data_IF_759922534537
#
_entry.id   IF_759922534537
#
_cell.length_a   1.000
_cell.length_b   1.000
_cell.length_c   1.000
_cell.angle_alpha   90.00
_cell.angle_beta   90.00
_cell.angle_gamma   90.00
#
_symmetry.space_group_name_H-M   'P 1'
#
loop_
_entity.id
_entity.type
_entity.pdbx_description
1 polymer ?
#
# COMPACT_ATOMS: atom_id res chain seq x y z
N UNK A 1 5.10 1.47 10.76
CA UNK A 1 6.70 1.34 11.10
C UNK A 1 7.67 1.29 9.77
N UNK A 2 7.32 0.75 8.54
CA UNK A 2 7.76 -0.05 7.49
C UNK A 2 7.74 1.36 6.41
N UNK A 3 6.62 2.41 6.21
CA UNK A 3 6.75 3.72 5.69
C UNK A 3 7.91 4.30 5.67
N UNK A 4 7.98 4.64 8.01
CA UNK A 4 9.06 5.31 8.27
C UNK A 4 10.50 5.23 7.86
N UNK A 5 10.40 3.76 7.75
CA UNK A 5 12.02 3.43 7.22
C UNK A 5 12.43 3.62 5.81
N UNK A 6 11.18 3.35 5.20
CA UNK A 6 11.32 3.22 3.72
C UNK A 6 11.47 5.17 3.20
N UNK A 7 10.78 6.11 4.23
CA UNK A 7 11.27 7.59 3.81
C UNK A 7 12.70 7.65 4.87
N UNK A 8 13.20 7.25 5.79
CA UNK A 8 14.16 7.24 6.45
C UNK A 8 15.67 6.42 5.27
N UNK A 9 15.50 5.54 4.75
CA UNK A 9 16.14 5.25 3.70
C UNK A 9 16.66 5.79 2.33
N UNK A 10 17.95 6.43 2.63
CA UNK A 10 18.35 7.37 1.67
C UNK A 10 18.15 6.62 -0.09
N UNK A 11 17.16 7.33 -0.69
CA UNK A 11 17.13 6.75 -2.58
C UNK A 11 16.32 6.00 -2.27
N UNK A 12 15.60 5.70 -1.28
CA UNK A 12 14.58 4.00 -1.13
C UNK A 12 13.43 5.14 -2.12
N UNK A 13 12.79 5.98 -1.68
CA UNK A 13 11.63 6.67 -1.80
C UNK A 13 11.86 7.05 -3.73
N UNK A 14 13.16 7.64 -4.09
CA UNK A 14 12.98 7.63 -5.22
C UNK A 14 13.36 6.17 -6.12
N UNK A 15 13.71 5.18 -5.79
CA UNK A 15 13.58 4.10 -6.05
C UNK A 15 12.15 3.44 -6.17
N UNK A 16 11.45 3.92 -5.10
CA UNK A 16 10.10 3.14 -5.88
C UNK A 16 9.45 4.23 -6.51
N UNK A 17 9.47 5.53 -6.71
CA UNK A 17 8.92 6.02 -7.27
C UNK A 17 9.39 5.94 -8.78
N UNK A 18 10.86 5.96 -9.20
CA UNK A 18 11.00 5.52 -10.64
C UNK A 18 10.42 3.76 -11.36
N UNK A 19 10.68 2.97 -9.96
CA UNK A 19 9.54 1.88 -10.45
C UNK A 19 8.78 1.44 -11.07
N UNK A 20 8.01 2.29 -9.67
CA UNK A 20 6.30 2.54 -10.16
C UNK A 20 5.70 3.25 -11.49
N UNK A 21 6.46 4.20 -11.69
CA UNK A 21 6.85 4.93 -12.83
C UNK A 21 6.83 3.80 -14.17
N UNK A 22 7.84 2.62 -13.86
CA UNK A 22 8.44 1.55 -14.80
C UNK A 22 6.84 1.20 -15.39
N UNK A 23 5.91 0.65 -14.69
CA UNK A 23 4.25 -0.24 -14.78
C UNK A 23 3.84 0.87 -15.77
N UNK A 24 3.85 2.19 -16.21
CA UNK A 24 3.15 3.02 -16.95
C UNK A 24 3.64 2.12 -19.30
N UNK A 25 4.52 1.71 -19.53
CA UNK A 25 5.14 1.04 -20.30
C UNK A 25 4.08 -0.83 -20.12
N UNK A 26 3.70 -1.67 -19.03
CA UNK A 26 3.23 -2.21 -18.87
C UNK A 26 1.53 -2.52 -18.86
N UNK A 27 1.55 -1.26 -18.82
CA UNK A 27 0.13 -0.54 -18.78
C UNK A 27 -0.61 0.06 -20.44
N UNK A 28 0.49 0.36 -21.29
CA UNK A 28 0.48 0.19 -22.36
C UNK A 28 -0.39 -0.84 -23.48
N UNK A 29 -0.45 -2.03 -22.64
CA UNK A 29 -0.38 -3.68 -22.93
C UNK A 29 -0.84 -4.20 -22.36
N UNK A 30 -1.54 -4.05 -21.00
CA UNK A 30 -2.12 -4.89 -19.93
C UNK A 30 -3.13 -4.38 -18.79
N UNK A 31 -3.79 -4.47 -18.58
CA UNK A 31 -5.13 -3.70 -17.81
C UNK A 31 -4.43 -3.99 -16.74
N UNK A 32 -5.08 -3.07 -15.41
CA UNK A 32 -3.88 -2.70 -14.08
C UNK A 32 -4.13 -4.10 -13.17
N UNK A 33 -5.26 -4.92 -13.25
CA UNK A 33 -5.80 -5.98 -12.62
C UNK A 33 -5.33 -7.26 -13.58
N UNK A 34 -4.31 -7.20 -14.38
CA UNK A 34 -3.85 -7.99 -14.99
C UNK A 34 -2.88 -9.40 -14.23
N UNK A 35 -2.87 -10.46 -14.47
CA UNK A 35 -2.17 -11.08 -13.63
C UNK A 35 -0.37 -10.36 -13.73
N UNK A 36 0.08 -10.18 -15.34
CA UNK A 36 1.17 -9.23 -15.39
C UNK A 36 1.24 -8.31 -14.29
N UNK A 37 0.41 -7.20 -14.27
CA UNK A 37 0.63 -6.25 -13.62
C UNK A 37 0.86 -6.42 -11.84
N UNK A 38 -0.48 -7.35 -12.06
CA UNK A 38 -0.15 -7.56 -10.18
C UNK A 38 1.24 -8.19 -10.05
N UNK A 39 1.55 -9.27 -10.55
CA UNK A 39 3.17 -9.32 -10.09
C UNK A 39 3.77 -8.57 -10.42
N UNK A 40 4.32 -7.59 -11.42
CA UNK A 40 5.14 -6.52 -11.46
C UNK A 40 4.96 -5.58 -10.09
N UNK A 41 4.04 -5.23 -9.65
CA UNK A 41 3.18 -4.52 -8.40
C UNK A 41 3.90 -5.27 -7.20
N UNK A 42 3.90 -6.49 -6.97
CA UNK A 42 4.26 -7.65 -6.10
C UNK A 42 5.85 -7.57 -6.02
N UNK A 43 6.28 -7.38 -7.42
CA UNK A 43 7.98 -7.27 -7.43
C UNK A 43 8.12 -5.99 -6.31
N UNK A 44 7.64 -4.88 -7.07
CA UNK A 44 8.33 -3.98 -6.30
C UNK A 44 8.08 -3.85 -4.77
N UNK A 45 7.14 -4.36 -3.97
CA UNK A 45 6.94 -4.16 -2.74
C UNK A 45 8.19 -5.37 -2.17
N UNK A 46 8.71 -6.36 -3.15
CA UNK A 46 9.58 -7.27 -2.40
C UNK A 46 11.25 -6.90 -2.61
N UNK A 47 11.09 -5.89 -4.01
CA UNK A 47 12.61 -5.35 -4.21
C UNK A 47 12.79 -4.21 -2.96
N UNK A 48 11.75 -3.56 -2.90
CA UNK A 48 12.26 -1.78 -2.54
C UNK A 48 11.91 -2.16 -0.98
N UNK A 49 10.53 -2.55 -0.48
CA UNK A 49 9.80 -2.24 0.65
C UNK A 49 10.05 -3.72 1.66
N UNK A 50 9.73 -4.73 1.33
CA UNK A 50 10.31 -5.66 1.96
C UNK A 50 11.28 -6.14 2.89
N UNK A 51 12.25 -5.52 2.11
CA UNK A 51 13.67 -5.46 2.97
C UNK A 51 14.04 -4.48 3.78
N UNK A 52 13.77 -3.58 4.44
CA UNK A 52 13.55 -2.76 4.85
C UNK A 52 13.18 -2.44 6.49
N UNK A 53 12.29 -3.99 6.28
CA UNK A 53 12.22 -4.63 7.95
C UNK A 53 11.77 -6.28 8.06
N UNK A 54 11.31 -6.84 8.50
CA UNK A 54 10.92 -7.66 9.41
C UNK A 54 9.77 -8.06 8.45
N UNK A 55 9.42 -9.35 7.91
CA UNK A 55 8.10 -9.21 6.87
C UNK A 55 6.81 -9.20 7.51
N UNK A 56 5.42 -8.70 6.90
CA UNK A 56 4.42 -8.62 7.17
C UNK A 56 3.72 -10.14 7.13
N UNK A 57 3.58 -10.14 8.44
CA UNK A 57 2.85 -11.72 8.66
C UNK A 57 1.50 -11.91 8.23
N UNK A 58 1.46 -12.36 6.58
CA UNK A 58 -0.32 -12.62 5.94
C UNK A 58 -0.89 -13.98 6.70
N UNK A 59 -1.92 -14.27 7.15
CA UNK A 59 -2.48 -15.37 7.80
C UNK A 59 -3.76 -16.04 7.34
N UNK A 60 -3.91 -16.82 7.06
CA UNK A 60 -5.35 -17.31 6.57
C UNK A 60 -5.45 -18.27 6.14
N UNK A 61 -6.25 -19.22 5.18
CA UNK A 61 -6.25 -20.30 4.80
C UNK A 61 -4.88 -21.20 4.24
N UNK A 62 -3.78 -21.20 4.28
CA UNK A 62 -2.34 -21.85 3.68
C UNK A 62 -2.42 -22.80 2.66
N UNK A 63 -3.77 -23.30 1.92
CA UNK A 63 -4.04 -24.02 0.53
C UNK A 63 -4.29 -22.79 -0.28
N UNK A 64 -5.28 -21.31 -0.10
CA UNK A 64 -4.91 -20.27 -0.67
C UNK A 64 -4.06 -19.27 -1.10
N UNK A 65 -3.15 -19.35 0.45
CA UNK A 65 -2.09 -18.38 0.23
C UNK A 65 -0.86 -19.09 -0.36
N UNK A 66 -0.97 -20.42 -0.78
CA UNK A 66 0.49 -21.29 -1.90
C UNK A 66 -0.04 -20.64 -3.45
N UNK A 67 -1.30 -20.23 -3.66
CA UNK A 67 -0.94 -19.47 -4.95
C UNK A 67 -0.32 -18.77 -5.03
N UNK A 68 0.46 -18.51 -5.92
CA UNK A 68 1.38 -17.36 -6.59
C UNK A 68 0.38 -16.25 -7.20
N UNK A 69 -0.60 -16.52 -7.75
CA UNK A 69 -1.42 -15.14 -8.38
C UNK A 69 -2.21 -14.64 -6.77
N UNK A 70 -2.27 -15.64 -5.67
CA UNK A 70 -2.84 -14.83 -4.19
C UNK A 70 -1.59 -14.17 -3.38
N UNK A 71 -0.58 -14.71 -3.98
CA UNK A 71 0.60 -13.98 -3.45
C UNK A 71 1.11 -12.47 -3.80
N UNK A 72 0.51 -12.81 -5.17
CA UNK A 72 0.98 -11.40 -6.08
C UNK A 72 0.04 -10.41 -5.60
N UNK A 73 -1.61 -10.53 -6.07
CA UNK A 73 -2.31 -9.51 -5.03
C UNK A 73 -1.85 -8.94 -3.22
N UNK A 74 -1.99 -9.69 -2.99
CA UNK A 74 -1.38 -9.25 -1.52
C UNK A 74 -0.27 -8.73 -1.62
N UNK A 75 0.85 -8.73 -2.35
CA UNK A 75 1.98 -7.82 -2.47
C UNK A 75 1.74 -6.69 -2.75
N UNK A 76 0.90 -6.86 -3.85
CA UNK A 76 0.60 -5.71 -4.69
C UNK A 76 -0.83 -4.42 -3.81
N UNK A 77 -1.40 -5.31 -2.89
CA UNK A 77 -1.97 -4.83 -1.96
C UNK A 77 -0.99 -3.44 -0.98
N UNK A 78 0.00 -4.38 -0.26
CA UNK A 78 0.27 -4.01 0.47
C UNK A 78 1.64 -3.18 -0.29
N UNK A 79 2.05 -2.81 -1.38
CA UNK A 79 2.21 -1.50 -2.32
C UNK A 79 1.04 -0.45 -1.50
N UNK A 80 0.35 -0.77 -2.38
CA UNK A 80 -1.02 0.38 -2.19
C UNK A 80 -1.22 1.17 -0.78
N UNK A 81 -0.56 0.09 0.46
CA UNK A 81 -0.77 0.21 1.64
C UNK A 81 0.45 1.31 2.32
N UNK A 82 1.27 1.04 1.55
CA UNK A 82 2.20 1.92 1.87
C UNK A 82 2.68 3.51 0.85
N UNK A 83 1.76 3.17 -0.17
CA UNK A 83 2.05 4.35 -0.94
C UNK A 83 0.38 5.30 -0.20
N UNK A 84 -0.47 4.52 0.56
CA UNK A 84 -1.23 5.51 1.32
C UNK A 84 -0.40 5.64 2.82
N UNK A 85 0.08 5.45 3.08
CA UNK A 85 0.95 5.52 4.33
C UNK A 85 2.00 6.61 4.18
N UNK A 86 2.39 6.68 3.10
CA UNK A 86 3.12 7.56 2.71
C UNK A 86 2.17 9.52 2.33
N UNK A 87 1.44 9.49 2.13
CA UNK A 87 0.47 10.17 1.76
C UNK A 87 -0.13 10.64 3.44
N UNK A 88 -0.56 9.76 3.28
CA UNK A 88 -1.10 9.92 5.09
C UNK A 88 -0.04 11.54 5.95
N UNK A 89 1.80 10.94 5.91
CA UNK A 89 2.64 11.37 6.75
C UNK A 89 2.82 12.89 5.85
N UNK A 90 2.34 13.16 4.31
CA UNK A 90 2.63 14.00 3.55
C UNK A 90 1.41 15.15 4.01
N UNK A 91 0.26 14.61 4.08
CA UNK A 91 -0.85 15.17 4.73
C UNK A 91 -0.95 15.86 5.95
N UNK A 92 0.34 15.29 6.60
CA UNK A 92 0.50 15.90 7.96
C UNK A 92 0.51 14.89 8.89
N UNK A 93 -0.15 13.53 8.43
CA UNK A 93 -0.38 12.67 9.52
C UNK A 93 0.61 12.01 10.23
N UNK A 94 0.70 11.65 11.21
CA UNK A 94 1.51 10.79 12.04
C UNK A 94 0.92 10.00 13.54
N UNK A 95 1.98 9.46 14.22
CA UNK A 95 1.71 8.61 14.72
C UNK A 95 1.29 9.40 16.79
N UNK A 96 1.33 10.89 16.84
CA UNK A 96 1.33 11.64 17.72
C UNK A 96 -0.70 12.22 17.27
N UNK A 97 -0.51 12.52 15.99
CA UNK A 97 -1.65 13.09 15.23
C UNK A 97 -2.98 12.00 15.33
N UNK A 98 -2.40 11.15 15.24
CA UNK A 98 -3.77 9.94 15.14
C UNK A 98 -3.75 9.60 16.45
N UNK A 99 -2.87 9.74 17.63
CA UNK A 99 -3.37 9.54 18.69
C UNK A 99 -3.52 10.61 19.64
N UNK A 100 -4.03 11.86 19.24
CA UNK A 100 -4.78 13.02 19.67
C UNK A 100 -5.82 13.25 18.61
N UNK A 101 -5.77 12.69 17.66
CA UNK A 101 -7.77 13.13 16.72
C UNK A 101 -8.02 11.51 16.44
N UNK A 102 -7.56 10.55 17.16
CA UNK A 102 -8.86 9.64 16.97
C UNK A 102 -10.02 9.47 16.99
N UNK A 103 -10.51 10.73 17.63
CA UNK A 103 -12.00 10.69 17.66
C UNK A 103 -12.82 11.53 16.34
N UNK A 104 -12.00 12.97 16.34
CA UNK A 104 -12.41 13.66 14.58
C UNK A 104 -12.19 12.51 13.53
N UNK A 105 -10.75 11.75 13.58
CA UNK A 105 -10.78 11.08 12.63
C UNK A 105 -12.30 10.31 12.21
N UNK A 106 -12.04 9.28 13.41
CA UNK A 106 -13.65 8.54 13.74
C UNK A 106 -15.09 9.49 13.15
N UNK A 107 -15.32 10.50 13.46
CA UNK A 107 -16.49 11.47 12.90
C UNK A 107 -16.38 11.30 11.54
N UNK A 108 -14.94 12.13 11.02
CA UNK A 108 -14.94 12.55 9.56
C UNK A 108 -15.50 11.17 8.78
N UNK A 109 -14.79 10.01 8.76
CA UNK A 109 -15.20 8.99 8.76
C UNK A 109 -16.33 8.44 8.69
N UNK A 110 -17.31 8.88 9.39
CA UNK A 110 -18.72 8.52 9.69
C UNK A 110 -19.50 9.15 8.64
N UNK A 111 -19.02 10.76 8.70
CA UNK A 111 -19.68 11.95 7.45
C UNK A 111 -19.52 11.63 6.34
N UNK A 112 -17.97 11.04 5.62
CA UNK A 112 -18.30 10.62 4.71
C UNK A 112 -18.73 9.65 4.29
N UNK A 113 -18.99 8.35 5.01
CA UNK A 113 -19.94 7.10 5.00
C UNK A 113 -21.31 7.35 4.69
N UNK A 114 -21.89 8.46 5.94
CA UNK A 114 -23.57 9.17 5.63
C UNK A 114 -23.54 9.82 4.05
N UNK A 115 -22.78 10.66 3.92
CA UNK A 115 -22.40 11.01 2.88
C UNK A 115 -22.51 10.56 1.63
N UNK A 116 -22.00 9.49 1.48
CA UNK A 116 -21.99 8.37 0.53
C UNK A 116 -23.40 7.27 0.70
N UNK A 117 -24.06 7.01 1.46
CA UNK A 117 -25.32 6.55 1.37
C UNK A 117 -26.41 7.43 1.88
N UNK A 118 -27.28 8.32 1.04
CA UNK A 118 -28.14 9.21 1.20
C UNK A 118 -29.25 8.40 1.20
N UNK A 119 -29.52 7.47 1.12
CA UNK A 119 -30.62 6.25 1.05
C UNK A 119 -30.69 5.89 2.89
N UNK A 120 -30.09 6.18 3.40
CA UNK A 120 -29.80 5.41 4.79
C UNK A 120 -30.05 6.31 5.98
#
# INVERSE_FOLDING_TARGET
>A
MLERKLSSAKGALDTLGNRINGLQRQLEHFDLQSETLMSAMAAIYVDVISPLGPRIQVTGSPAVLQSPQVQAKVRATLLAGIRAAVLWHQVGGGRLQLMFSRNRLTTQAKQILAHLTPEL
#
